data_IF_985937319815
#
_entry.id   IF_985937319815
#
_cell.length_a   1.000
_cell.length_b   1.000
_cell.length_c   1.000
_cell.angle_alpha   90.00
_cell.angle_beta   90.00
_cell.angle_gamma   90.00
#
_symmetry.space_group_name_H-M   'P 1'
#
loop_
_entity.id
_entity.type
_entity.pdbx_description
1 polymer ?
#
# COMPACT_ATOMS: atom_id res chain seq x y z
N UNK A 1 -26.60 -13.34 7.04
CA UNK A 1 -25.08 -13.01 6.96
C UNK A 1 -24.38 -14.54 6.74
N UNK A 2 -23.28 -14.47 5.41
CA UNK A 2 -22.71 -16.05 5.49
C UNK A 2 -21.55 -15.68 6.35
N UNK A 3 -21.13 -16.94 7.53
CA UNK A 3 -20.59 -17.12 8.05
C UNK A 3 -19.54 -18.08 7.86
N UNK A 4 -18.53 -17.86 8.50
CA UNK A 4 -17.19 -18.96 8.19
C UNK A 4 -17.50 -20.33 8.27
N UNK A 5 -17.21 -21.52 7.94
CA UNK A 5 -17.40 -23.08 8.76
C UNK A 5 -16.34 -22.78 9.74
N UNK A 6 -16.74 -23.32 10.60
CA UNK A 6 -15.75 -23.56 11.76
C UNK A 6 -15.45 -24.83 12.01
N UNK A 7 -14.06 -25.09 12.57
CA UNK A 7 -13.80 -26.79 12.75
C UNK A 7 -14.17 -27.25 14.08
N UNK A 8 -14.11 -28.24 14.67
CA UNK A 8 -14.83 -28.85 16.02
C UNK A 8 -14.28 -28.20 17.32
N UNK A 9 -12.85 -27.87 17.11
CA UNK A 9 -12.28 -27.16 17.95
C UNK A 9 -12.45 -25.53 18.28
N UNK A 10 -12.91 -24.96 17.26
CA UNK A 10 -12.97 -23.68 16.52
C UNK A 10 -14.45 -23.83 17.45
N UNK A 11 -15.46 -23.94 17.03
CA UNK A 11 -16.73 -24.33 17.51
C UNK A 11 -17.10 -24.83 18.88
N UNK A 12 -16.69 -25.63 19.17
CA UNK A 12 -15.84 -25.84 20.83
C UNK A 12 -16.04 -24.27 21.59
N UNK A 13 -14.66 -23.42 21.14
CA UNK A 13 -14.01 -22.17 21.64
C UNK A 13 -15.53 -21.14 21.98
N UNK A 14 -15.74 -20.86 19.80
CA UNK A 14 -16.82 -19.62 19.77
C UNK A 14 -17.76 -20.14 19.81
N UNK A 15 -18.78 -21.36 19.97
CA UNK A 15 -20.03 -21.38 20.15
C UNK A 15 -20.37 -22.04 21.42
N UNK A 16 -19.40 -22.87 21.59
CA UNK A 16 -19.79 -23.82 23.51
C UNK A 16 -19.25 -23.03 23.99
N UNK A 17 -18.65 -21.83 24.37
CA UNK A 17 -18.14 -20.99 25.64
C UNK A 17 -16.45 -21.28 26.23
N UNK A 18 -16.18 -22.24 25.37
CA UNK A 18 -14.93 -23.11 25.65
C UNK A 18 -13.87 -22.52 26.02
N UNK A 19 -12.58 -22.34 26.38
CA UNK A 19 -11.69 -21.80 26.28
C UNK A 19 -10.03 -22.46 25.76
N UNK A 20 -9.55 -22.03 24.99
CA UNK A 20 -8.12 -22.40 24.68
C UNK A 20 -6.91 -23.14 26.12
N UNK A 21 -6.04 -23.84 25.98
CA UNK A 21 -4.95 -24.03 27.19
C UNK A 21 -4.23 -23.07 27.23
N UNK A 22 -3.76 -22.02 28.68
CA UNK A 22 -2.84 -21.39 28.29
C UNK A 22 -1.46 -21.56 27.36
N UNK A 23 -0.91 -20.31 26.90
CA UNK A 23 0.47 -20.95 25.77
C UNK A 23 0.18 -21.38 24.82
N UNK A 24 -1.09 -22.07 24.76
CA UNK A 24 -1.21 -22.91 22.87
C UNK A 24 -1.74 -22.05 21.97
N UNK A 25 -2.39 -20.73 22.51
CA UNK A 25 -2.98 -20.21 21.21
C UNK A 25 -1.87 -19.45 20.36
N UNK A 26 -2.24 -19.38 18.91
CA UNK A 26 -1.33 -18.80 17.69
C UNK A 26 -1.02 -17.30 18.15
N UNK A 27 -1.84 -16.50 18.55
CA UNK A 27 -1.78 -15.00 19.01
C UNK A 27 -1.17 -14.60 20.23
N UNK A 28 -0.85 -15.88 21.02
CA UNK A 28 -0.17 -15.39 22.27
C UNK A 28 1.07 -14.38 22.10
N UNK A 29 1.86 -15.03 21.67
CA UNK A 29 3.33 -13.99 21.34
C UNK A 29 3.50 -14.02 19.99
N UNK A 30 2.64 -13.23 19.49
CA UNK A 30 2.30 -12.69 18.07
C UNK A 30 1.96 -11.27 18.25
N UNK A 31 3.27 -10.25 17.33
CA UNK A 31 3.15 -9.49 17.69
C UNK A 31 3.40 -8.26 16.14
N UNK A 32 2.66 -8.87 15.33
CA UNK A 32 3.03 -8.30 14.10
C UNK A 32 1.84 -7.22 13.74
N UNK A 33 1.71 -6.19 12.66
CA UNK A 33 1.02 -4.82 12.31
C UNK A 33 0.08 -5.59 11.26
N UNK A 34 -0.81 -5.18 12.06
CA UNK A 34 -2.59 -5.86 11.09
C UNK A 34 -3.99 -5.48 12.56
N UNK A 35 -4.95 -6.23 11.57
CA UNK A 35 -6.10 -5.99 12.50
C UNK A 35 -6.37 -7.69 12.25
N UNK A 36 -6.76 -7.81 13.88
CA UNK A 36 -7.54 -9.02 14.38
C UNK A 36 -8.88 -8.86 13.97
N UNK A 37 -9.71 -9.97 13.25
CA UNK A 37 -10.74 -10.28 13.35
C UNK A 37 -11.59 -11.45 13.89
N UNK A 38 -12.77 -11.04 13.53
CA UNK A 38 -13.72 -12.48 14.10
C UNK A 38 -13.14 -13.71 13.30
N UNK A 39 -13.04 -14.75 13.88
CA UNK A 39 -12.82 -15.74 13.22
C UNK A 39 -14.18 -16.38 12.65
N UNK A 40 -15.23 -15.96 12.74
CA UNK A 40 -17.23 -16.71 12.57
C UNK A 40 -17.51 -15.36 11.46
N UNK A 41 -17.24 -13.83 11.53
CA UNK A 41 -18.10 -13.25 10.97
C UNK A 41 -16.90 -12.36 9.93
N UNK A 42 -15.70 -12.29 9.87
CA UNK A 42 -14.65 -11.33 9.56
C UNK A 42 -15.01 -10.38 10.23
N UNK A 43 -15.79 -9.69 11.32
CA UNK A 43 -15.82 -8.43 11.63
C UNK A 43 -14.75 -7.63 12.46
N UNK A 44 -14.31 -6.56 12.50
CA UNK A 44 -12.96 -6.34 12.91
C UNK A 44 -12.92 -6.16 14.28
N UNK A 45 -12.19 -6.15 15.16
CA UNK A 45 -12.21 -6.62 16.93
C UNK A 45 -11.08 -6.24 17.35
N UNK A 46 -9.81 -6.07 17.08
CA UNK A 46 -8.52 -5.34 17.51
C UNK A 46 -7.43 -5.15 16.75
N UNK A 47 -7.02 -3.68 17.34
CA UNK A 47 -5.79 -3.40 16.33
C UNK A 47 -4.62 -4.10 16.88
N UNK A 48 -3.73 -4.36 15.84
CA UNK A 48 -2.21 -5.09 16.66
C UNK A 48 -1.69 -3.60 17.63
N UNK A 49 -1.91 -2.30 17.40
CA UNK A 49 -1.26 -1.26 18.35
C UNK A 49 -1.88 -1.82 20.45
N UNK A 50 -3.13 -1.91 19.80
CA UNK A 50 -3.86 -2.36 21.28
C UNK A 50 -3.33 -3.49 21.87
N UNK A 51 -2.47 -4.44 21.29
CA UNK A 51 -2.29 -5.87 21.88
C UNK A 51 -0.97 -5.53 22.93
N UNK A 52 -1.02 -6.35 24.02
CA UNK A 52 0.35 -6.41 24.66
C UNK A 52 0.52 -7.67 25.31
N UNK A 53 1.76 -7.15 26.22
CA UNK A 53 2.13 -8.63 26.78
C UNK A 53 1.81 -8.75 28.20
N UNK A 54 1.11 -9.62 28.60
CA UNK A 54 0.26 -9.66 30.13
C UNK A 54 0.69 -10.68 30.80
N UNK A 55 1.39 -11.59 29.82
CA UNK A 55 1.88 -12.97 30.67
C UNK A 55 0.89 -14.28 31.15
N UNK A 56 -0.90 -13.75 30.78
CA UNK A 56 -1.78 -14.37 31.29
C UNK A 56 -1.92 -15.79 30.69
N UNK A 57 -0.89 -16.10 29.20
CA UNK A 57 -1.29 -17.30 28.40
C UNK A 57 -2.24 -17.14 27.24
N UNK A 58 -2.71 -16.14 27.04
CA UNK A 58 -4.00 -15.67 26.20
C UNK A 58 -3.31 -14.55 25.13
N UNK A 59 -3.39 -13.75 23.53
CA UNK A 59 -3.35 -12.46 23.54
C UNK A 59 -4.19 -11.68 24.46
N UNK A 60 -3.70 -10.59 24.59
CA UNK A 60 -4.48 -9.51 25.55
C UNK A 60 -4.55 -7.84 24.62
N UNK A 61 -5.21 -7.56 24.75
CA UNK A 61 -5.65 -5.97 23.89
C UNK A 61 -6.11 -5.16 25.38
N UNK A 62 -5.73 -4.26 25.25
CA UNK A 62 -6.48 -2.83 26.17
C UNK A 62 -7.48 -1.69 25.42
N UNK A 63 -7.54 -2.20 24.41
CA UNK A 63 -8.77 -1.64 23.87
C UNK A 63 -9.31 -2.25 22.59
N UNK A 64 -10.82 -1.95 21.73
CA UNK A 64 -11.32 -2.35 20.88
C UNK A 64 -11.53 -1.55 19.96
N UNK A 65 -12.01 -2.13 18.61
CA UNK A 65 -12.22 -1.26 17.78
C UNK A 65 -14.08 -0.77 17.93
N UNK A 66 -14.14 0.10 17.99
CA UNK A 66 -15.25 1.33 18.80
C UNK A 66 -16.59 0.36 18.23
N UNK A 67 -17.29 -0.25 19.32
CA UNK A 67 -18.60 -1.68 18.86
C UNK A 67 -18.21 -2.33 18.49
N UNK A 68 -17.52 -3.14 18.26
CA UNK A 68 -17.07 -4.19 17.99
C UNK A 68 -17.12 -5.51 19.08
N UNK A 69 -16.91 -5.17 20.33
CA UNK A 69 -17.39 -5.90 21.55
C UNK A 69 -18.84 -5.43 22.46
N UNK A 70 -19.26 -6.83 22.19
CA UNK A 70 -20.63 -6.60 23.73
C UNK A 70 -19.75 -7.79 24.75
N UNK A 71 -20.36 -7.19 26.06
CA UNK A 71 -19.75 -6.89 27.46
C UNK A 71 -21.03 -8.19 27.55
N UNK A 72 -20.87 -9.28 28.60
CA UNK A 72 -21.75 -9.55 28.66
C UNK A 72 -21.59 -10.39 30.35
N UNK A 73 -22.33 -10.13 31.50
CA UNK A 73 -22.01 -10.65 32.44
C UNK A 73 -22.18 -12.45 32.73
N UNK A 74 -21.38 -13.30 33.20
CA UNK A 74 -21.17 -14.56 32.94
C UNK A 74 -22.45 -15.07 34.24
N UNK A 75 -23.07 -15.96 34.39
CA UNK A 75 -24.02 -16.69 35.59
C UNK A 75 -23.50 -16.83 36.64
N UNK A 76 -22.14 -16.71 36.79
CA UNK A 76 -21.27 -16.41 38.57
C UNK A 76 -21.60 -14.76 38.80
N UNK A 77 -22.00 -13.70 38.03
CA UNK A 77 -21.88 -12.38 38.58
C UNK A 77 -20.60 -12.10 38.47
N UNK A 78 -19.60 -12.47 38.57
CA UNK A 78 -18.29 -12.08 38.90
C UNK A 78 -17.66 -11.58 37.49
N UNK A 79 -17.32 -12.13 36.38
CA UNK A 79 -16.63 -12.25 35.47
C UNK A 79 -17.55 -11.82 33.98
N UNK A 80 -16.80 -10.59 33.23
CA UNK A 80 -17.25 -10.12 32.09
C UNK A 80 -16.78 -11.00 30.87
N UNK A 81 -17.71 -11.51 30.55
CA UNK A 81 -17.59 -12.05 28.83
C UNK A 81 -17.34 -10.71 27.81
N UNK A 82 -16.36 -11.34 27.11
CA UNK A 82 -16.58 -10.43 25.61
C UNK A 82 -16.91 -11.39 24.60
N UNK A 83 -18.05 -11.17 23.53
CA UNK A 83 -18.65 -11.73 22.57
C UNK A 83 -18.44 -10.79 20.89
N UNK A 84 -18.36 -11.06 20.44
CA UNK A 84 -18.66 -10.46 18.93
C UNK A 84 -19.85 -10.04 18.49
N UNK A 85 -19.96 -8.31 18.67
CA UNK A 85 -21.24 -7.59 18.50
C UNK A 85 -21.85 -7.85 17.42
N UNK A 86 -21.15 -8.39 16.25
CA UNK A 86 -22.12 -8.82 15.01
C UNK A 86 -22.30 -10.34 14.58
N UNK A 87 -22.00 -11.13 15.72
CA UNK A 87 -22.20 -12.54 15.42
C UNK A 87 -22.17 -13.49 16.82
N UNK A 88 -21.79 -12.65 18.48
CA UNK A 88 -22.27 -13.40 19.48
C UNK A 88 -21.74 -14.22 19.49
N UNK A 89 -20.47 -14.66 18.67
CA UNK A 89 -18.88 -15.83 18.96
C UNK A 89 -18.22 -15.02 20.41
N UNK A 90 -18.31 -16.11 21.23
CA UNK A 90 -17.61 -16.06 21.98
C UNK A 90 -15.93 -15.80 21.76
N UNK A 91 -15.43 -14.77 22.32
CA UNK A 91 -13.75 -14.09 22.35
C UNK A 91 -12.82 -14.81 24.00
N UNK A 92 -13.82 -14.19 25.01
CA UNK A 92 -12.78 -14.22 25.85
C UNK A 92 -13.76 -13.44 27.16
N UNK A 93 -12.80 -13.35 28.21
CA UNK A 93 -13.15 -12.02 29.16
C UNK A 93 -12.47 -10.71 29.62
N UNK A 94 -13.39 -10.05 29.78
CA UNK A 94 -12.34 -8.08 29.89
C UNK A 94 -12.17 -8.67 31.45
N UNK A 95 -10.93 -7.64 31.54
CA UNK A 95 -10.61 -7.54 32.89
C UNK A 95 -10.38 -6.07 33.50
N UNK A 96 -10.43 -5.15 34.39
CA UNK A 96 -10.22 -3.76 34.58
C UNK A 96 -9.43 -3.53 36.07
N UNK A 97 -8.99 -2.88 35.99
CA UNK A 97 -8.68 -2.27 37.03
C UNK A 97 -6.98 -2.90 37.93
N UNK A 98 -6.74 -3.96 36.82
CA UNK A 98 -5.04 -4.31 37.49
C UNK A 98 -4.05 -3.40 36.68
N UNK A 99 -3.56 -2.29 36.35
CA UNK A 99 -2.65 -1.84 36.32
C UNK A 99 -1.59 -2.14 35.37
N UNK A 100 -1.96 -2.87 34.53
CA UNK A 100 -1.18 -3.13 32.96
C UNK A 100 -0.85 -2.03 32.08
N UNK A 101 -1.80 -1.44 31.35
CA UNK A 101 -2.19 0.00 30.42
C UNK A 101 -2.37 1.32 31.50
N UNK A 102 -2.38 2.19 30.73
CA UNK A 102 -3.03 3.67 30.87
C UNK A 102 -4.70 3.40 30.61
N UNK A 103 -5.06 2.40 29.82
CA UNK A 103 -6.30 2.08 29.86
C UNK A 103 -7.07 1.35 31.23
N UNK A 104 -5.93 0.83 31.68
CA UNK A 104 -6.37 -0.53 32.72
C UNK A 104 -7.80 -1.23 32.69
N UNK A 105 -7.78 -2.07 31.14
CA UNK A 105 -8.77 -2.79 30.42
C UNK A 105 -7.53 -3.73 29.77
N UNK A 106 -7.99 -4.65 30.27
CA UNK A 106 -7.36 -6.50 29.46
C UNK A 106 -8.15 -7.13 29.26
N UNK A 107 -8.68 -6.95 27.69
CA UNK A 107 -9.36 -8.49 27.09
C UNK A 107 -8.65 -9.40 26.78
N UNK A 108 -8.68 -10.80 27.37
CA UNK A 108 -8.24 -11.98 27.76
C UNK A 108 -8.72 -12.86 26.69
N UNK A 109 -7.94 -12.78 25.75
CA UNK A 109 -8.96 -13.32 24.28
C UNK A 109 -8.05 -14.65 23.54
N UNK A 110 -9.54 -15.37 23.78
CA UNK A 110 -8.84 -17.06 22.89
C UNK A 110 -8.17 -16.90 21.29
N UNK A 111 -6.84 -16.80 21.04
CA UNK A 111 -6.36 -16.83 19.86
C UNK A 111 -7.54 -17.46 18.90
N UNK A 112 -8.10 -18.55 18.73
CA UNK A 112 -8.78 -19.46 17.55
C UNK A 112 -9.85 -18.67 17.13
N UNK A 113 -10.75 -17.78 18.23
CA UNK A 113 -11.65 -16.57 18.12
C UNK A 113 -11.11 -15.93 17.06
N UNK A 114 -10.02 -15.22 17.00
CA UNK A 114 -9.48 -14.35 16.20
C UNK A 114 -9.14 -15.11 14.79
N UNK A 115 -9.00 -14.04 13.77
CA UNK A 115 -8.40 -14.19 12.96
C UNK A 115 -7.12 -13.13 12.28
N UNK A 116 -6.07 -13.26 12.38
CA UNK A 116 -5.47 -11.98 11.70
C UNK A 116 -5.17 -11.54 10.43
N UNK A 117 -5.68 -10.25 10.18
CA UNK A 117 -5.12 -9.98 8.81
C UNK A 117 -3.94 -8.69 8.99
N UNK A 118 -2.80 -9.36 7.91
CA UNK A 118 -1.16 -8.16 8.30
C UNK A 118 -1.92 -6.97 7.75
N UNK A 119 -1.38 -6.40 8.19
CA UNK A 119 -1.42 -4.72 7.80
C UNK A 119 0.08 -4.53 6.24
N UNK A 120 0.52 -5.75 6.53
CA UNK A 120 1.33 -5.70 5.55
C UNK A 120 0.07 -6.35 4.16
N UNK A 121 -0.18 -5.26 3.11
CA UNK A 121 -1.05 -5.65 2.70
C UNK A 121 0.00 -6.07 1.20
N UNK A 122 -0.63 -6.82 0.07
CA UNK A 122 0.41 -6.64 -0.83
C UNK A 122 1.36 -6.16 -1.50
N UNK A 123 2.05 -5.63 -0.79
CA UNK A 123 3.61 -4.77 -0.66
C UNK A 123 4.61 -5.36 -1.24
N UNK A 124 4.85 -4.74 -2.59
CA UNK A 124 6.39 -5.83 -2.40
C UNK A 124 7.99 -5.21 -2.66
N UNK A 125 8.58 -5.45 -1.62
CA UNK A 125 9.92 -4.76 -1.34
C UNK A 125 10.54 -4.67 -2.38
N UNK A 126 10.62 -4.55 -3.95
CA UNK A 126 10.75 -4.45 -4.60
C UNK A 126 9.73 -4.31 -5.75
N UNK A 127 8.94 -3.53 -6.08
CA UNK A 127 7.92 -2.89 -6.35
C UNK A 127 8.74 -2.30 -7.68
N UNK A 128 8.01 -2.44 -8.87
CA UNK A 128 8.67 -1.66 -10.15
C UNK A 128 7.45 -1.13 -10.59
N UNK A 129 7.81 0.32 -11.00
CA UNK A 129 6.89 1.25 -11.82
C UNK A 129 7.60 2.07 -12.96
N UNK A 130 6.89 2.84 -14.27
CA UNK A 130 7.99 3.05 -15.23
C UNK A 130 6.65 4.02 -16.06
N UNK A 131 7.64 5.15 -15.97
CA UNK A 131 6.84 6.72 -16.01
C UNK A 131 7.46 7.64 -17.52
N UNK A 132 6.78 7.96 -18.40
CA UNK A 132 7.48 9.18 -19.20
C UNK A 132 6.72 9.92 -19.10
N UNK A 133 7.38 11.70 -18.91
CA UNK A 133 6.77 12.59 -18.42
C UNK A 133 7.92 14.00 -18.79
N UNK A 134 8.31 13.85 -20.14
CA UNK A 134 8.85 14.53 -21.23
C UNK A 134 10.32 14.20 -20.65
N UNK A 135 11.58 15.09 -20.56
CA UNK A 135 12.88 14.49 -20.60
C UNK A 135 13.06 14.23 -19.43
N UNK A 136 13.54 12.42 -19.58
CA UNK A 136 14.00 11.60 -18.48
C UNK A 136 14.69 12.39 -17.10
N UNK A 137 15.63 12.86 -17.48
CA UNK A 137 16.14 13.21 -16.24
C UNK A 137 15.78 14.50 -15.16
N UNK A 138 14.58 15.20 -15.55
CA UNK A 138 13.91 15.87 -14.80
C UNK A 138 13.18 14.74 -13.88
N UNK A 139 12.52 13.90 -14.53
CA UNK A 139 11.36 12.33 -13.78
C UNK A 139 12.64 11.90 -12.98
N UNK A 140 13.51 11.13 -13.17
CA UNK A 140 14.57 10.49 -12.32
C UNK A 140 15.00 11.53 -11.06
N UNK A 141 15.44 12.83 -11.57
CA UNK A 141 15.93 13.34 -10.29
C UNK A 141 14.90 13.69 -9.31
N UNK A 142 13.20 14.01 -9.85
CA UNK A 142 12.26 13.54 -8.76
C UNK A 142 12.04 12.47 -7.81
N UNK A 143 12.23 11.37 -8.78
CA UNK A 143 11.76 9.86 -8.10
C UNK A 143 13.00 9.79 -7.07
N UNK A 144 14.10 9.73 -7.69
CA UNK A 144 15.29 9.77 -6.65
C UNK A 144 15.65 10.40 -5.38
N UNK A 145 14.42 11.11 -5.16
CA UNK A 145 14.64 12.37 -3.56
C UNK A 145 13.15 11.23 -3.08
N UNK A 146 12.63 10.86 -3.70
CA UNK A 146 11.30 10.10 -2.80
C UNK A 146 11.48 9.27 -1.36
N UNK A 147 11.51 9.18 -0.62
CA UNK A 147 11.47 7.88 0.46
C UNK A 147 10.42 6.67 0.30
N UNK A 148 11.50 5.71 0.25
CA UNK A 148 10.94 4.33 -0.33
C UNK A 148 11.08 4.10 -1.49
N UNK A 149 11.41 4.76 -2.96
CA UNK A 149 12.29 4.68 -4.06
C UNK A 149 14.01 3.93 -3.74
N UNK A 150 14.26 2.45 -4.32
CA UNK A 150 15.15 2.49 -3.85
C UNK A 150 16.18 2.74 -5.52
N UNK A 151 15.75 2.85 -6.55
CA UNK A 151 16.37 2.96 -7.82
C UNK A 151 15.26 4.25 -8.66
N UNK A 152 16.10 4.80 -9.08
CA UNK A 152 14.83 5.36 -10.82
C UNK A 152 16.15 5.23 -11.95
N UNK A 153 16.10 4.76 -12.83
CA UNK A 153 16.65 4.41 -14.08
C UNK A 153 16.35 4.89 -15.18
N UNK A 154 16.92 5.94 -16.39
CA UNK A 154 16.12 6.81 -16.90
C UNK A 154 16.75 5.68 -18.71
N UNK A 155 15.62 5.47 -19.59
CA UNK A 155 15.58 4.45 -20.26
C UNK A 155 14.35 4.53 -21.31
N UNK A 156 14.46 3.50 -22.50
CA UNK A 156 13.33 4.04 -23.70
C UNK A 156 12.09 2.68 -23.42
N UNK A 157 11.20 3.08 -23.77
CA UNK A 157 9.92 2.06 -23.56
C UNK A 157 8.85 2.33 -24.93
N UNK A 158 8.14 1.79 -25.65
CA UNK A 158 6.72 1.65 -26.12
C UNK A 158 7.29 1.56 -27.35
N UNK A 159 7.90 1.86 -27.93
CA UNK A 159 8.42 1.94 -29.05
C UNK A 159 8.68 0.33 -30.68
N UNK A 160 8.36 0.38 -31.56
CA UNK A 160 9.30 -0.86 -32.19
C UNK A 160 10.71 -1.16 -32.64
N UNK A 161 11.32 -0.01 -32.81
CA UNK A 161 12.81 -0.08 -32.97
C UNK A 161 13.34 -1.48 -31.96
N UNK A 162 14.02 -2.45 -32.00
CA UNK A 162 15.04 -3.19 -30.99
C UNK A 162 16.11 -2.30 -30.94
N UNK A 163 16.22 -2.33 -29.25
CA UNK A 163 17.66 -1.64 -28.69
C UNK A 163 17.99 -0.56 -29.01
N UNK A 164 17.27 0.30 -28.77
CA UNK A 164 17.63 1.76 -29.69
C UNK A 164 18.56 2.16 -28.89
N UNK A 165 19.66 3.54 -29.41
CA UNK A 165 20.29 4.39 -28.99
C UNK A 165 19.66 6.16 -28.74
N UNK A 166 19.95 6.88 -27.98
CA UNK A 166 19.52 7.96 -27.77
C UNK A 166 19.59 9.12 -29.41
N UNK A 167 20.43 8.48 -30.35
CA UNK A 167 20.45 9.21 -31.27
C UNK A 167 19.23 8.34 -32.34
N UNK A 168 18.74 7.51 -32.36
CA UNK A 168 17.59 7.03 -33.24
C UNK A 168 16.40 7.63 -32.45
N UNK A 169 16.47 7.94 -31.13
CA UNK A 169 15.36 7.96 -30.70
C UNK A 169 14.71 9.49 -30.79
N UNK A 170 16.03 10.58 -30.70
CA UNK A 170 15.68 11.38 -31.24
C UNK A 170 15.20 11.78 -32.52
N UNK A 171 15.34 10.94 -33.34
CA UNK A 171 14.68 11.28 -34.68
C UNK A 171 13.30 11.51 -34.30
N UNK A 172 12.36 10.79 -33.47
CA UNK A 172 10.95 10.93 -33.38
C UNK A 172 10.49 9.71 -34.32
N UNK A 173 11.37 8.75 -34.71
CA UNK A 173 10.33 7.86 -35.56
C UNK A 173 10.61 6.33 -35.22
N UNK A 174 11.40 6.30 -33.89
CA UNK A 174 11.45 4.88 -32.93
C UNK A 174 10.38 4.45 -32.65
N UNK A 175 8.98 5.15 -32.32
CA UNK A 175 8.27 4.76 -31.06
C UNK A 175 8.23 5.17 -29.96
N UNK A 176 9.51 5.19 -29.55
CA UNK A 176 9.69 4.91 -28.13
C UNK A 176 9.45 6.31 -27.62
N UNK A 177 9.19 6.24 -26.25
CA UNK A 177 9.04 7.31 -25.08
C UNK A 177 10.81 7.49 -24.39
N UNK A 178 10.98 8.69 -23.78
CA UNK A 178 11.64 8.65 -22.50
C UNK A 178 11.04 8.08 -21.37
N UNK A 179 11.48 7.09 -20.34
CA UNK A 179 10.90 6.18 -19.23
C UNK A 179 11.61 6.13 -18.35
N UNK A 180 11.47 6.45 -16.96
CA UNK A 180 12.21 6.11 -15.92
C UNK A 180 11.43 4.84 -15.85
N UNK A 181 12.98 3.61 -15.26
CA UNK A 181 11.93 2.61 -14.31
C UNK A 181 12.04 3.36 -13.13
N UNK A 182 11.31 3.05 -12.35
CA UNK A 182 11.50 3.22 -10.72
C UNK A 182 11.23 1.72 -9.79
N UNK A 183 12.30 1.64 -8.98
CA UNK A 183 12.32 0.65 -8.21
C UNK A 183 12.21 0.88 -6.85
N UNK A 184 10.91 0.20 -6.35
CA UNK A 184 10.68 0.90 -4.74
C UNK A 184 10.11 -0.25 -3.66
N UNK A 185 9.55 0.21 -2.28
CA UNK A 185 9.28 -0.29 -1.67
C UNK A 185 7.99 0.14 -1.26
N UNK A 186 6.90 -0.90 -1.76
CA UNK A 186 5.35 -0.61 -1.85
C UNK A 186 5.13 -0.49 -0.06
N UNK A 187 5.38 -0.97 0.55
CA UNK A 187 5.42 -0.59 2.31
C UNK A 187 5.88 0.38 2.25
N UNK A 188 6.64 0.91 2.11
CA UNK A 188 6.88 2.35 2.80
C UNK A 188 5.81 3.46 1.62
N UNK A 189 6.41 3.24 0.38
CA UNK A 189 5.24 4.11 -0.87
C UNK A 189 4.67 3.71 -1.69
N UNK A 190 3.29 3.41 -1.53
CA UNK A 190 2.51 2.47 -2.07
C UNK A 190 2.41 3.25 -3.55
N UNK A 191 2.27 2.38 -4.47
CA UNK A 191 1.93 2.74 -5.94
C UNK A 191 1.35 4.42 -6.48
N UNK A 192 0.20 4.22 -5.66
CA UNK A 192 -0.41 5.79 -5.89
C UNK A 192 0.24 7.31 -5.37
N UNK A 193 1.13 6.98 -4.07
CA UNK A 193 2.08 7.95 -4.48
C UNK A 193 2.71 8.32 -5.18
N UNK A 194 3.47 7.51 -6.04
CA UNK A 194 4.61 7.25 -7.00
C UNK A 194 3.69 8.17 -8.10
N UNK A 195 2.46 8.04 -8.45
CA UNK A 195 1.77 8.28 -9.48
C UNK A 195 1.61 9.85 -9.36
N UNK A 196 0.96 10.32 -7.81
CA UNK A 196 0.59 11.72 -7.76
C UNK A 196 1.84 12.29 -7.29
N UNK A 197 2.99 11.78 -7.11
CA UNK A 197 4.29 13.12 -7.53
C UNK A 197 4.07 12.61 -8.77
N UNK A 198 4.50 11.90 -9.87
CA UNK A 198 4.31 12.07 -11.15
C UNK A 198 3.51 12.93 -12.14
N UNK A 199 2.30 12.98 -11.82
CA UNK A 199 1.39 14.50 -12.21
C UNK A 199 1.75 15.30 -11.51
N UNK A 200 2.83 15.34 -10.18
CA UNK A 200 2.97 16.90 -9.36
C UNK A 200 4.22 17.15 -10.32
N UNK A 201 5.03 16.65 -11.29
CA UNK A 201 6.95 17.09 -11.49
C UNK A 201 6.51 17.64 -13.16
N UNK A 202 5.33 17.35 -13.89
CA UNK A 202 5.27 17.88 -15.08
C UNK A 202 4.26 18.15 -15.92
N UNK A 203 3.58 19.00 -16.71
CA UNK A 203 2.51 19.01 -17.47
C UNK A 203 1.65 18.11 -18.29
N UNK A 204 1.30 17.53 -17.49
CA UNK A 204 0.70 16.10 -17.81
C UNK A 204 -0.91 16.84 -19.10
N UNK A 205 -0.97 17.89 -19.02
CA UNK A 205 -2.16 18.58 -20.63
C UNK A 205 -1.25 18.85 -21.25
N UNK A 206 -0.03 18.38 -21.19
CA UNK A 206 0.60 19.33 -23.00
C UNK A 206 0.27 17.90 -23.81
N UNK A 207 0.20 17.74 -25.09
CA UNK A 207 0.08 16.99 -26.16
C UNK A 207 0.77 16.82 -26.94
N UNK A 208 2.12 17.45 -26.70
CA UNK A 208 3.28 17.23 -27.75
C UNK A 208 4.08 17.11 -27.14
N UNK A 209 4.47 16.92 -26.32
CA UNK A 209 6.08 16.93 -25.56
C UNK A 209 5.96 17.46 -24.16
N UNK A 210 6.86 18.29 -23.24
CA UNK A 210 6.87 18.55 -22.01
C UNK A 210 7.89 19.82 -21.73
N UNK A 211 6.84 21.12 -21.45
CA UNK A 211 7.92 22.31 -21.95
C UNK A 211 8.46 22.88 -22.84
N UNK A 212 9.93 22.58 -22.84
CA UNK A 212 9.65 23.41 -24.17
C UNK A 212 10.63 22.45 -24.86
N UNK A 213 10.81 20.90 -24.57
CA UNK A 213 10.89 19.75 -25.48
C UNK A 213 9.92 19.15 -25.90
N UNK A 214 10.18 19.75 -27.00
CA UNK A 214 8.67 19.12 -28.92
C UNK A 214 8.94 17.89 -28.70
N UNK A 215 8.68 16.53 -28.64
CA UNK A 215 8.36 15.49 -29.63
C UNK A 215 7.80 14.66 -29.05
N UNK A 216 7.42 13.06 -29.91
CA UNK A 216 6.52 12.34 -29.41
C UNK A 216 7.58 11.48 -28.31
N UNK A 217 8.88 11.64 -28.01
CA UNK A 217 9.41 10.63 -27.24
C UNK A 217 9.21 11.04 -25.77
N UNK A 218 8.78 12.77 -25.87
CA UNK A 218 8.67 13.67 -24.18
C UNK A 218 6.87 13.62 -24.24
N UNK A 219 6.35 12.63 -24.65
CA UNK A 219 4.91 12.32 -24.18
C UNK A 219 4.50 12.08 -22.49
N UNK A 220 3.37 12.53 -22.10
CA UNK A 220 3.35 11.84 -20.97
C UNK A 220 2.71 10.49 -20.94
N UNK A 221 3.07 9.40 -20.30
CA UNK A 221 2.58 7.91 -20.64
C UNK A 221 2.81 7.65 -19.28
N UNK A 222 2.39 6.20 -18.61
CA UNK A 222 2.52 5.62 -17.52
C UNK A 222 2.28 4.49 -18.10
N UNK A 223 3.51 3.57 -18.11
CA UNK A 223 3.34 2.14 -18.50
C UNK A 223 3.12 0.78 -17.06
N UNK A 224 1.98 0.75 -16.72
CA UNK A 224 1.48 -0.19 -15.76
C UNK A 224 2.30 -1.62 -16.47
N UNK A 225 2.47 -2.54 -14.62
CA UNK A 225 2.89 -3.62 -15.17
C UNK A 225 1.79 -4.63 -14.32
N UNK A 226 0.33 -4.03 -14.23
CA UNK A 226 -0.38 -4.97 -13.68
C UNK A 226 -1.30 -4.40 -13.78
N UNK A 227 -2.67 -4.95 -13.00
CA UNK A 227 -3.70 -4.42 -13.19
C UNK A 227 -4.16 -3.84 -11.92
N UNK A 228 -3.44 -3.38 -10.87
CA UNK A 228 -3.75 -2.69 -9.69
C UNK A 228 -3.11 -1.41 -10.23
N UNK A 229 -2.07 -1.38 -10.73
CA UNK A 229 -1.17 -0.15 -10.82
C UNK A 229 -2.55 0.76 -12.35
N UNK A 230 -2.72 0.11 -13.25
CA UNK A 230 -3.52 0.03 -14.04
C UNK A 230 -4.85 0.95 -13.63
N UNK A 231 -5.68 0.14 -12.36
CA UNK A 231 -6.54 0.40 -11.70
C UNK A 231 -6.49 2.29 -11.18
N UNK A 232 -5.48 1.99 -10.38
CA UNK A 232 -4.49 3.38 -9.36
C UNK A 232 -4.29 4.40 -10.52
N UNK A 233 -4.06 4.24 -12.05
CA UNK A 233 -3.63 5.81 -12.57
C UNK A 233 -4.60 6.07 -13.08
N UNK A 234 -5.75 5.29 -13.65
CA UNK A 234 -7.20 5.54 -14.08
C UNK A 234 -7.90 6.11 -12.88
N UNK A 235 -7.96 6.13 -11.49
CA UNK A 235 -8.44 6.08 -10.62
C UNK A 235 -7.83 8.06 -10.11
N UNK A 236 -6.63 8.14 -10.18
CA UNK A 236 -6.06 9.43 -10.36
C UNK A 236 -6.38 10.07 -11.38
N UNK A 237 -6.57 9.76 -12.90
CA UNK A 237 -6.51 10.42 -13.58
C UNK A 237 -8.46 11.12 -14.23
N UNK A 238 -9.11 10.16 -13.52
CA UNK A 238 -10.24 11.29 -13.10
C UNK A 238 -10.91 11.59 -12.07
N UNK A 239 -9.62 11.60 -11.15
CA UNK A 239 -9.57 12.70 -10.22
C UNK A 239 -9.52 14.02 -10.40
N UNK A 240 -8.48 13.76 -11.55
CA UNK A 240 -8.09 14.94 -11.73
C UNK A 240 -8.36 15.64 -13.18
N UNK A 241 -9.59 14.88 -13.81
CA UNK A 241 -10.75 15.50 -14.67
C UNK A 241 -11.61 16.13 -14.30
N UNK A 242 -12.41 15.40 -12.84
CA UNK A 242 -12.86 16.18 -12.02
C UNK A 242 -12.47 17.61 -11.00
N UNK A 243 -11.25 18.24 -11.16
CA UNK A 243 -11.08 18.74 -11.09
C UNK A 243 -10.71 19.80 -12.31
N UNK A 244 -11.38 19.54 -13.26
CA UNK A 244 -11.22 20.44 -14.53
C UNK A 244 -10.28 20.43 -15.33
N UNK A 245 -8.80 19.15 -14.79
CA UNK A 245 -7.77 19.29 -15.92
C UNK A 245 -8.28 18.69 -17.33
N UNK A 246 -7.30 18.73 -18.46
CA UNK A 246 -7.86 18.02 -19.58
C UNK A 246 -6.26 17.18 -19.86
N UNK A 247 -6.23 15.41 -18.97
CA UNK A 247 -5.22 15.01 -18.88
C UNK A 247 -4.67 14.34 -20.31
N UNK A 248 -3.83 14.61 -20.62
CA UNK A 248 -3.00 14.14 -21.98
C UNK A 248 -2.13 13.08 -21.88
N UNK A 249 -2.20 12.57 -20.84
CA UNK A 249 -1.13 11.47 -20.27
C UNK A 249 -2.07 9.90 -20.59
N UNK A 250 -0.97 9.29 -21.81
CA UNK A 250 -1.67 7.99 -22.05
C UNK A 250 -1.46 6.52 -21.16
N UNK A 251 -1.85 5.47 -20.88
CA UNK A 251 -1.85 4.11 -20.45
C UNK A 251 -1.61 3.34 -21.14
N UNK A 252 -0.49 2.50 -21.08
CA UNK A 252 -0.25 1.61 -21.78
C UNK A 252 0.23 0.23 -20.70
N UNK A 253 0.46 -1.02 -21.04
CA UNK A 253 1.24 -2.50 -20.90
C UNK A 253 2.42 -2.28 -21.07
N UNK A 254 2.79 -2.19 -19.78
CA UNK A 254 4.94 -1.88 -19.87
C UNK A 254 5.10 -3.43 -21.58
N UNK A 255 6.04 -3.16 -21.51
CA UNK A 255 6.56 -3.79 -23.03
C UNK A 255 8.51 -3.60 -22.50
N UNK A 256 9.03 -4.38 -23.17
CA UNK A 256 10.53 -4.64 -23.14
C UNK A 256 10.98 -2.60 -22.84
N UNK A 257 11.74 -2.85 -21.49
CA UNK A 257 12.36 -1.79 -21.21
C UNK A 257 13.73 -1.47 -21.99
N UNK A 258 14.14 -0.37 -22.27
CA UNK A 258 16.20 -0.17 -22.71
C UNK A 258 16.62 0.55 -21.89
N UNK A 259 17.63 0.44 -20.91
CA UNK A 259 18.06 1.11 -20.36
C UNK A 259 18.90 2.27 -21.28
N UNK A 260 19.00 3.58 -21.23
CA UNK A 260 19.40 4.81 -21.81
C UNK A 260 20.95 4.55 -21.32
N UNK A 261 21.64 5.07 -21.88
CA UNK A 261 23.34 4.85 -21.83
C UNK A 261 23.70 6.11 -20.36
N UNK A 262 25.29 5.58 -19.97
CA UNK A 262 25.65 5.82 -18.64
C UNK A 262 25.54 7.01 -18.31
N UNK A 263 25.85 8.19 -19.16
CA UNK A 263 25.82 9.36 -19.25
C UNK A 263 24.73 9.86 -18.83
N UNK A 264 23.47 9.29 -19.01
CA UNK A 264 22.07 9.80 -19.19
C UNK A 264 22.06 9.45 -17.54
N UNK A 265 22.20 8.71 -16.80
CA UNK A 265 21.56 8.08 -15.61
C UNK A 265 22.22 9.42 -14.84
N UNK A 266 21.82 9.39 -13.66
CA UNK A 266 21.90 10.98 -12.74
C UNK A 266 22.25 12.29 -13.22
N UNK A 267 22.07 12.09 -14.28
CA UNK A 267 22.28 13.97 -14.66
C UNK A 267 22.63 14.64 -14.03
N UNK A 268 21.55 14.92 -13.21
CA UNK A 268 21.53 16.19 -12.44
C UNK A 268 22.18 16.10 -11.17
N UNK A 269 22.24 14.88 -10.61
CA UNK A 269 23.58 14.72 -9.72
C UNK A 269 24.80 14.58 -9.76
N UNK A 270 25.29 14.41 -11.34
CA UNK A 270 26.71 14.14 -11.78
C UNK A 270 26.58 15.98 -12.11
N UNK A 271 26.11 16.37 -12.96
CA UNK A 271 26.11 17.86 -13.25
C UNK A 271 25.65 19.14 -12.25
N UNK A 272 25.52 18.75 -10.51
CA UNK A 272 24.93 19.41 -10.12
C UNK A 272 23.62 20.89 -10.15
N UNK A 273 23.33 20.48 -11.77
CA UNK A 273 22.60 21.33 -12.28
C UNK A 273 20.79 20.86 -11.57
N UNK A 274 19.99 21.38 -11.85
CA UNK A 274 18.84 21.35 -11.08
C UNK A 274 17.58 21.36 -12.86
N UNK A 275 16.48 20.33 -12.90
CA UNK A 275 15.54 20.32 -13.97
C UNK A 275 15.12 21.65 -14.27
N UNK A 276 15.04 22.01 -16.00
CA UNK A 276 14.59 23.09 -16.54
C UNK A 276 13.44 22.81 -17.23
N UNK A 277 13.11 21.94 -17.06
CA UNK A 277 11.55 21.43 -17.92
C UNK A 277 10.50 20.97 -16.83
N UNK A 278 11.10 20.61 -15.35
CA UNK A 278 10.26 20.32 -14.57
C UNK A 278 10.16 20.63 -13.16
N UNK A 279 8.93 20.78 -12.29
CA UNK A 279 9.07 21.55 -11.18
C UNK A 279 7.61 21.25 -11.00
N UNK A 280 7.56 20.88 -9.41
CA UNK A 280 6.63 19.93 -8.15
C UNK A 280 5.80 21.50 -8.53
N UNK A 281 4.74 20.58 -8.77
CA UNK A 281 3.29 21.56 -8.04
C UNK A 281 2.59 20.84 -7.55
N UNK A 282 2.03 21.06 -5.63
CA UNK A 282 1.13 19.75 -4.90
C UNK A 282 -0.42 20.09 -5.62
N UNK A 283 -0.78 19.14 -6.33
CA UNK A 283 -2.31 18.86 -6.66
C UNK A 283 -3.25 18.77 -5.50
N UNK A 284 -3.12 17.07 -5.60
CA UNK A 284 -3.30 16.19 -5.18
C UNK A 284 -3.67 16.16 -3.42
N UNK A 285 -5.03 16.76 -2.67
CA UNK A 285 -4.86 17.22 -1.43
C UNK A 285 -6.01 16.74 -0.57
#
# INVERSE_FOLDING_TARGET
MKYNELTEEEAYVIENKGTERPFSGKYNDFYEDGLYKCKKCNAPLYKSSDKFSSGCGWPSFDDEVKGAIKRVLDADGRRVEIVCANCDAHLGHVFEGEGFTAKNTRHCVNSISLKFESRNCDCKEHAVAYFAAGCFWGVEYYFEKLKGVHSAVSGYMGGHLEDPDYTAVCTGTTGHLEVVKVEYDECQVPFEELTKLFFEIHDFTQTNGQGPDIGPQYLSAIFYVDEKQKNTALELIDKLEDLNYKVATSLHEASRFYEAEDYHQDYYEKTGKVPYCHSRREIFK
#
